data_IF_552809832610
#
_entry.id   IF_552809832610
#
_cell.length_a   1.000
_cell.length_b   1.000
_cell.length_c   1.000
_cell.angle_alpha   90.00
_cell.angle_beta   90.00
_cell.angle_gamma   90.00
#
_symmetry.space_group_name_H-M   'P 1'
#
loop_
_entity.id
_entity.type
_entity.pdbx_description
1 polymer ?
#
# COMPACT_ATOMS: atom_id res chain seq x y z
N UNK A 1 -9.14 -6.08 16.93
CA UNK A 1 -9.28 -6.47 15.05
C UNK A 1 -7.53 -5.21 14.89
N UNK A 2 -6.83 -5.49 13.62
CA UNK A 2 -6.32 -4.98 13.27
C UNK A 2 -6.53 -3.87 12.33
N UNK A 3 -5.93 -3.21 11.94
CA UNK A 3 -6.87 -2.02 11.46
C UNK A 3 -6.03 -1.70 10.20
N UNK A 4 -6.76 -1.55 9.14
CA UNK A 4 -5.13 -1.55 7.92
C UNK A 4 -6.21 -0.29 6.37
N UNK A 5 -5.24 0.67 6.52
CA UNK A 5 -5.58 1.82 5.38
C UNK A 5 -5.02 1.54 4.27
N UNK A 6 -5.54 0.79 3.38
CA UNK A 6 -5.38 0.56 1.69
C UNK A 6 -5.93 2.17 0.53
N UNK A 7 -4.91 1.93 0.39
CA UNK A 7 -4.70 3.65 -0.44
C UNK A 7 -4.17 2.80 -2.12
N UNK A 8 -5.12 3.25 -2.93
CA UNK A 8 -4.67 3.17 -4.23
C UNK A 8 -4.74 3.73 -5.62
N UNK A 9 -4.35 3.83 -6.39
CA UNK A 9 -4.40 5.05 -7.27
C UNK A 9 -5.19 3.89 -8.71
N UNK A 10 -6.49 4.10 -9.27
CA UNK A 10 -7.25 3.28 -10.36
C UNK A 10 -6.29 3.84 -11.27
N UNK A 11 -5.48 4.28 -11.84
CA UNK A 11 -5.23 4.57 -13.19
C UNK A 11 -3.94 4.03 -13.26
N UNK A 12 -3.06 3.26 -11.84
CA UNK A 12 -1.73 2.90 -12.29
C UNK A 12 -2.00 1.22 -12.92
N UNK A 13 -0.49 0.95 -13.71
CA UNK A 13 -0.60 -0.01 -14.34
C UNK A 13 -1.57 -0.61 -15.41
N UNK A 14 -2.16 0.34 -16.11
CA UNK A 14 -3.38 0.39 -17.11
C UNK A 14 -4.57 -0.70 -16.61
N UNK A 15 -4.79 0.10 -15.00
CA UNK A 15 -5.72 0.17 -14.17
C UNK A 15 -6.12 -1.52 -13.55
N UNK A 16 -4.99 -2.01 -13.58
CA UNK A 16 -5.06 -3.37 -13.39
C UNK A 16 -6.01 -3.76 -11.86
N UNK A 17 -5.87 -2.81 -10.89
CA UNK A 17 -6.32 -2.68 -9.70
C UNK A 17 -7.86 -3.03 -9.72
N UNK A 18 -8.44 -2.48 -10.95
CA UNK A 18 -9.98 -2.70 -11.12
C UNK A 18 -10.46 -4.01 -11.21
N UNK A 19 -9.84 -4.63 -11.83
CA UNK A 19 -10.09 -6.37 -12.09
C UNK A 19 -9.50 -7.42 -10.68
N UNK A 20 -9.10 -6.99 -10.08
CA UNK A 20 -8.25 -7.63 -8.99
C UNK A 20 -8.61 -7.58 -7.65
N UNK A 21 -9.88 -6.07 -7.82
CA UNK A 21 -9.73 -5.34 -6.07
C UNK A 21 -11.11 -6.10 -5.25
N UNK A 22 -11.62 -7.19 -5.75
CA UNK A 22 -12.51 -7.76 -4.81
C UNK A 22 -11.44 -9.03 -4.33
N UNK A 23 -10.72 -9.51 -5.12
CA UNK A 23 -9.71 -10.52 -4.69
C UNK A 23 -9.02 -10.05 -3.40
N UNK A 24 -8.19 -8.91 -3.59
CA UNK A 24 -7.04 -8.37 -2.81
C UNK A 24 -8.35 -7.61 -1.73
N UNK A 25 -9.07 -7.26 -1.65
CA UNK A 25 -9.80 -7.24 -0.24
C UNK A 25 -10.53 -8.35 0.65
N UNK A 26 -10.60 -9.07 -0.31
CA UNK A 26 -10.97 -10.46 0.12
C UNK A 26 -10.06 -10.59 1.36
N UNK A 27 -9.03 -11.18 0.58
CA UNK A 27 -7.82 -11.64 0.89
C UNK A 27 -7.15 -10.72 2.16
N UNK A 28 -7.06 -9.93 2.51
CA UNK A 28 -6.75 -8.62 3.60
C UNK A 28 -8.04 -9.19 4.71
N UNK A 29 -9.17 -9.27 4.16
CA UNK A 29 -10.54 -9.28 5.27
C UNK A 29 -10.53 -10.50 6.06
N UNK A 30 -9.89 -11.66 4.80
CA UNK A 30 -10.35 -13.32 5.60
C UNK A 30 -8.72 -13.13 6.65
N UNK A 31 -7.71 -12.18 6.32
CA UNK A 31 -6.75 -12.01 7.59
C UNK A 31 -7.00 -11.68 8.73
N UNK A 32 -8.13 -10.79 8.68
CA UNK A 32 -8.25 -10.37 9.91
C UNK A 32 -8.33 -9.22 9.78
N UNK A 33 -8.44 -7.83 8.85
CA UNK A 33 -8.28 -6.70 9.27
C UNK A 33 -9.15 -6.01 8.55
N UNK A 34 -9.66 -4.74 9.28
CA UNK A 34 -10.63 -4.27 9.96
C UNK A 34 -10.23 -3.16 8.12
N UNK A 35 -10.91 -2.67 7.33
CA UNK A 35 -10.04 -2.39 6.17
C UNK A 35 -10.94 -0.81 6.06
N UNK A 36 -9.74 -0.36 5.70
CA UNK A 36 -10.61 1.50 5.19
C UNK A 36 -10.08 1.59 4.16
N UNK A 37 -10.76 1.75 3.18
CA UNK A 37 -10.06 1.85 1.73
C UNK A 37 -10.29 3.40 1.19
N UNK A 38 -9.40 3.67 0.24
CA UNK A 38 -9.23 5.29 0.11
C UNK A 38 -8.36 4.77 -1.81
N UNK A 39 -9.83 5.66 -2.58
CA UNK A 39 -9.14 5.27 -3.99
C UNK A 39 -8.87 7.01 -4.48
N UNK A 40 -7.70 7.12 -4.57
CA UNK A 40 -7.09 8.44 -4.75
C UNK A 40 -7.78 9.08 -6.16
N UNK A 41 -7.99 10.15 -5.41
CA UNK A 41 -8.64 11.70 -6.60
C UNK A 41 -7.45 12.30 -7.83
N UNK A 42 -6.55 12.50 -6.97
CA UNK A 42 -5.99 13.33 -7.70
C UNK A 42 -4.05 13.55 -6.65
N UNK A 43 -3.27 14.02 -7.21
CA UNK A 43 -1.55 14.27 -7.23
C UNK A 43 -1.58 14.77 -5.26
N UNK A 44 -0.97 13.86 -4.98
CA UNK A 44 -0.52 14.07 -3.63
C UNK A 44 -2.13 13.70 -2.50
N UNK A 45 -2.80 13.00 -3.25
CA UNK A 45 -4.11 12.59 -2.71
C UNK A 45 -3.29 11.25 -1.62
N UNK A 46 -2.58 10.43 -1.61
CA UNK A 46 -2.37 9.33 -1.14
C UNK A 46 -1.09 9.84 0.25
N UNK A 47 -0.65 11.05 0.01
CA UNK A 47 0.36 11.36 0.70
C UNK A 47 -0.89 12.12 1.43
N UNK A 48 -1.81 12.91 1.20
CA UNK A 48 -2.56 13.39 2.13
C UNK A 48 -3.57 12.36 3.24
N UNK A 49 -4.20 11.56 2.10
CA UNK A 49 -4.97 10.62 3.33
C UNK A 49 -4.24 9.46 4.17
N UNK A 50 -2.87 9.71 4.06
CA UNK A 50 -2.14 8.88 5.24
C UNK A 50 -1.56 9.39 6.45
N UNK A 51 -1.32 10.92 5.89
CA UNK A 51 -1.28 11.80 7.00
C UNK A 51 -2.08 11.88 7.86
N UNK A 52 -3.69 12.04 7.41
CA UNK A 52 -4.63 12.31 8.33
C UNK A 52 -4.81 11.15 9.18
N UNK A 53 -5.35 9.58 8.41
CA UNK A 53 -5.32 8.53 8.93
C UNK A 53 -4.62 7.66 9.33
N UNK A 54 -3.15 7.33 8.76
CA UNK A 54 -2.39 6.42 9.00
C UNK A 54 -2.31 6.26 10.82
N UNK A 55 -2.22 7.43 11.21
CA UNK A 55 -2.32 7.14 13.02
C UNK A 55 -3.65 6.20 13.57
N UNK A 56 -4.25 5.97 12.85
CA UNK A 56 -5.56 5.23 13.30
C UNK A 56 -5.64 3.93 13.16
N UNK A 57 -4.08 3.46 12.34
CA UNK A 57 -3.75 2.04 11.61
C UNK A 57 -2.73 1.71 12.07
N UNK A 58 -2.87 -0.09 12.28
CA UNK A 58 -1.96 -0.40 12.66
C UNK A 58 -0.99 -0.96 11.18
N UNK A 59 -1.64 -1.02 9.64
CA UNK A 59 -0.88 -1.44 8.59
C UNK A 59 -1.61 -0.32 7.59
N UNK A 60 -0.51 0.47 6.62
CA UNK A 60 -0.99 1.23 5.38
C UNK A 60 -0.22 0.42 4.25
N UNK A 61 -1.37 0.08 3.61
CA UNK A 61 -1.24 -1.06 2.18
C UNK A 61 -1.65 0.62 0.94
N UNK A 62 -0.32 0.32 0.36
CA UNK A 62 -0.64 1.54 -0.70
C UNK A 62 -0.34 0.96 -2.27
N UNK A 63 -1.04 0.91 -3.27
CA UNK A 63 -1.10 -0.05 -4.50
C UNK A 63 -1.38 1.08 -5.81
N UNK A 64 -0.42 0.72 -6.75
CA UNK A 64 0.05 2.56 -8.16
C UNK A 64 1.60 1.75 -8.06
N UNK A 65 1.70 2.97 -8.93
CA UNK A 65 3.54 3.29 -9.69
C UNK A 65 4.31 3.64 -8.07
N UNK A 66 5.35 3.75 -8.69
CA UNK A 66 6.57 4.36 -7.34
C UNK A 66 6.01 5.65 -7.51
N UNK A 67 5.24 6.29 -7.96
CA UNK A 67 4.46 7.61 -7.87
C UNK A 67 3.66 7.43 -6.42
N UNK A 68 2.78 6.62 -6.63
CA UNK A 68 1.72 6.69 -5.47
C UNK A 68 2.66 6.06 -4.25
N UNK A 69 3.89 5.04 -4.55
CA UNK A 69 4.19 5.15 -3.38
C UNK A 69 4.75 5.71 -2.60
N UNK A 70 6.02 6.60 -3.28
CA UNK A 70 6.83 8.01 -2.90
C UNK A 70 5.56 8.75 -1.83
N UNK A 71 4.44 9.15 -2.19
CA UNK A 71 3.26 10.12 -2.19
C UNK A 71 3.24 9.21 -0.51
N UNK A 72 2.67 7.62 -0.50
CA UNK A 72 2.53 6.73 0.45
C UNK A 72 3.40 7.36 1.88
N UNK A 73 4.78 7.12 1.29
CA UNK A 73 5.56 7.09 2.19
C UNK A 73 6.24 8.52 2.53
N UNK A 74 5.93 9.61 1.82
CA UNK A 74 6.03 11.08 2.93
C UNK A 74 5.35 11.32 3.43
N UNK A 75 3.72 10.99 3.30
CA UNK A 75 2.34 10.74 4.18
C UNK A 75 3.05 10.73 5.59
N UNK A 76 3.56 9.65 5.50
CA UNK A 76 3.87 8.42 6.83
C UNK A 76 5.13 8.85 7.24
N UNK A 77 6.25 10.06 6.96
CA UNK A 77 6.96 10.35 7.90
C UNK A 77 6.17 11.33 8.76
N UNK A 78 5.11 11.88 8.07
CA UNK A 78 4.07 12.99 9.09
C UNK A 78 3.84 12.79 10.17
N UNK A 79 4.03 11.20 10.53
CA UNK A 79 3.54 10.56 11.54
C UNK A 79 4.19 10.95 12.56
N UNK A 80 3.98 10.88 14.30
CA UNK A 80 4.68 10.31 15.38
C UNK A 80 4.96 9.28 15.45
N UNK A 81 4.34 8.24 15.43
CA UNK A 81 4.74 6.82 15.19
C UNK A 81 4.06 5.94 13.56
N UNK A 82 5.23 5.39 13.44
CA UNK A 82 4.45 4.88 11.69
C UNK A 82 4.05 3.57 11.77
N UNK A 83 2.96 3.20 11.29
CA UNK A 83 2.17 1.81 11.16
C UNK A 83 3.39 1.31 9.71
N UNK A 84 2.95 -0.17 9.77
CA UNK A 84 3.73 -0.68 9.08
C UNK A 84 3.12 -0.28 7.42
N UNK A 85 4.52 -1.10 6.47
CA UNK A 85 3.85 -0.50 5.33
C UNK A 85 3.77 -1.89 4.34
N UNK A 86 3.42 -1.74 3.50
CA UNK A 86 2.44 -2.76 2.12
C UNK A 86 2.50 -2.28 0.98
N UNK A 87 3.50 -2.85 -0.32
CA UNK A 87 3.08 -2.32 -1.02
C UNK A 87 2.22 -3.61 -2.00
N UNK A 88 1.73 -3.04 -3.05
CA UNK A 88 1.30 -3.89 -4.27
C UNK A 88 1.60 -3.26 -5.52
N UNK A 89 2.73 -3.15 -5.67
CA UNK A 89 2.84 -2.44 -7.15
C UNK A 89 1.91 -3.31 -8.55
N UNK A 90 1.84 -1.96 -9.37
CA UNK A 90 0.83 -1.93 -10.40
C UNK A 90 1.91 -1.56 -11.43
N UNK A 91 2.11 -1.96 -12.54
CA UNK A 91 2.39 -1.39 -13.44
C UNK A 91 4.02 -2.59 -14.08
N UNK A 92 4.16 -2.39 -15.05
CA UNK A 92 5.23 -3.53 -15.73
C UNK A 92 6.72 -2.94 -15.46
N UNK A 93 7.01 -1.67 -14.96
CA UNK A 93 8.12 -1.67 -14.48
C UNK A 93 7.73 -0.71 -13.26
N UNK A 94 8.35 -1.63 -12.05
CA UNK A 94 8.53 -1.00 -11.11
C UNK A 94 10.00 -1.18 -10.05
N UNK A 95 10.83 -0.49 -10.23
CA UNK A 95 12.11 -0.92 -9.80
C UNK A 95 11.92 -0.98 -8.29
N UNK A 96 11.39 -0.61 -7.27
CA UNK A 96 11.33 -0.88 -5.76
C UNK A 96 10.45 -2.12 -5.67
N UNK A 97 9.63 -2.61 -6.34
CA UNK A 97 9.16 -3.74 -6.14
C UNK A 97 10.19 -4.66 -6.25
N UNK A 98 10.56 -4.54 -7.84
CA UNK A 98 11.84 -5.57 -7.97
C UNK A 98 12.99 -5.53 -7.42
N UNK A 99 13.32 -4.23 -6.77
CA UNK A 99 14.47 -4.65 -5.50
C UNK A 99 14.19 -5.24 -4.29
N UNK A 100 12.89 -5.21 -3.87
CA UNK A 100 12.50 -5.68 -2.66
C UNK A 100 11.72 -7.00 -2.95
N UNK A 101 11.87 -7.58 -4.14
CA UNK A 101 11.33 -9.05 -4.60
C UNK A 101 9.88 -9.25 -4.47
N UNK A 102 8.94 -7.76 -3.86
CA UNK A 102 8.04 -8.20 -3.94
C UNK A 102 7.04 -8.92 -5.57
N UNK A 103 6.01 -9.61 -5.34
CA UNK A 103 5.31 -10.28 -6.69
C UNK A 103 4.71 -9.17 -7.11
N UNK A 104 4.90 -9.70 -9.04
CA UNK A 104 4.06 -8.24 -9.72
C UNK A 104 2.97 -8.31 -9.87
N UNK A 105 2.27 -9.77 -9.69
CA UNK A 105 0.87 -9.90 -9.31
C UNK A 105 0.29 -9.59 -7.89
N UNK A 106 -0.82 -8.85 -8.32
CA UNK A 106 -1.53 -7.93 -7.45
C UNK A 106 -1.91 -9.27 -5.99
N UNK A 107 -2.45 -10.17 -6.67
CA UNK A 107 -3.28 -11.03 -5.29
C UNK A 107 -1.80 -11.46 -4.63
N UNK A 108 -0.86 -11.91 -5.50
CA UNK A 108 -0.07 -12.49 -4.76
C UNK A 108 1.14 -11.79 -3.73
N UNK A 109 0.92 -10.36 -3.87
CA UNK A 109 1.40 -9.17 -3.50
C UNK A 109 0.70 -9.19 -2.05
N UNK A 110 -0.80 -9.75 -2.26
CA UNK A 110 -1.48 -9.01 -0.97
C UNK A 110 -1.30 -10.15 -0.35
N UNK A 111 -1.15 -11.60 -0.78
CA UNK A 111 -0.91 -12.61 0.38
C UNK A 111 0.51 -12.63 1.19
N UNK A 112 1.70 -12.25 0.36
CA UNK A 112 2.63 -11.69 1.33
C UNK A 112 2.61 -10.90 2.12
N UNK A 113 1.71 -9.63 1.94
CA UNK A 113 1.75 -8.82 3.16
C UNK A 113 0.54 -9.17 4.26
N UNK A 114 -0.34 -9.96 4.07
CA UNK A 114 -0.60 -10.41 5.17
C UNK A 114 0.00 -12.03 5.60
N UNK A 115 1.11 -12.18 5.28
CA UNK A 115 1.89 -13.42 5.87
C UNK A 115 3.15 -12.78 6.22
N UNK A 116 2.98 -11.62 6.71
CA UNK A 116 4.32 -11.26 7.21
C UNK A 116 5.09 -9.96 5.95
N UNK A 117 5.05 -9.97 5.01
CA UNK A 117 5.89 -9.24 4.57
C UNK A 117 5.74 -7.59 4.53
N UNK A 118 5.51 -7.05 5.27
CA UNK A 118 5.61 -5.46 5.86
C UNK A 118 6.96 -4.98 6.47
N UNK A 119 6.64 -3.83 6.08
CA UNK A 119 7.88 -3.04 6.33
C UNK A 119 8.19 -2.06 7.85
N UNK A 120 8.73 -2.87 9.11
CA UNK A 120 8.22 -1.85 9.84
C UNK A 120 8.69 -0.53 10.13
N UNK A 121 9.58 0.30 9.27
CA UNK A 121 10.34 1.20 8.39
C UNK A 121 10.58 1.33 7.21
N UNK A 122 10.44 2.89 7.13
CA UNK A 122 10.62 2.51 5.17
C UNK A 122 12.05 2.60 5.15
N UNK A 123 11.92 1.96 4.00
CA UNK A 123 13.14 1.26 3.26
C UNK A 123 13.81 2.75 2.80
N UNK A 124 14.61 3.07 3.68
CA UNK A 124 15.28 4.34 3.14
C UNK A 124 16.86 4.25 2.60
N UNK A 125 17.04 5.29 1.67
CA UNK A 125 18.48 5.32 1.00
C UNK A 125 18.92 6.26 2.52
N UNK A 126 19.91 5.73 3.23
CA UNK A 126 20.34 6.00 4.40
C UNK A 126 20.27 5.18 5.80
N UNK A 127 19.84 3.74 5.23
CA UNK A 127 20.05 2.88 5.85
C UNK A 127 20.51 1.80 5.52
#
# INVERSE_FOLDING_TARGET
MKKMLFVFNPRSGKEQIKGQLMEILDIFTKAGYELRVHVTQKQRDAMEVVARLGKKVDVVVCSGGDGTLNETISGMMKLKKMPLLGYIPAGSTNDFATSLGIPKRMPLAAWDIVEGCQFPSLPQSGR
#
